data_IF_663497832628
#
_entry.id   IF_663497832628
#
_cell.length_a   1.000
_cell.length_b   1.000
_cell.length_c   1.000
_cell.angle_alpha   90.00
_cell.angle_beta   90.00
_cell.angle_gamma   90.00
#
_symmetry.space_group_name_H-M   'P 1'
#
loop_
_entity.id
_entity.type
_entity.pdbx_description
1 polymer ?
#
# COMPACT_ATOMS: atom_id res chain seq x y z
N UNK A 1 11.63 -0.13 -32.86
CA UNK A 1 12.18 -0.15 -31.61
C UNK A 1 10.68 -0.05 -30.19
N UNK A 2 10.30 -1.43 -30.25
CA UNK A 2 9.11 -2.11 -29.29
C UNK A 2 9.32 -1.07 -27.69
N UNK A 3 8.18 -0.96 -27.73
CA UNK A 3 7.59 0.56 -26.19
C UNK A 3 7.90 -0.44 -25.32
N UNK A 4 8.44 -0.08 -24.61
CA UNK A 4 9.12 -0.93 -23.00
C UNK A 4 7.86 -0.71 -22.27
N UNK A 5 7.23 -1.75 -21.97
CA UNK A 5 5.98 -1.42 -21.14
C UNK A 5 6.01 -2.64 -20.30
N UNK A 6 5.66 -2.67 -18.95
CA UNK A 6 6.11 -3.64 -17.30
C UNK A 6 4.77 -3.00 -16.76
N UNK A 7 4.39 -4.36 -16.03
CA UNK A 7 2.90 -3.70 -15.27
C UNK A 7 3.84 -4.73 -14.39
N UNK A 8 2.67 -4.34 -12.52
CA UNK A 8 3.42 -5.07 -11.51
C UNK A 8 2.46 -5.04 -10.53
N UNK A 9 1.65 -5.77 -9.99
CA UNK A 9 0.72 -5.25 -8.82
C UNK A 9 1.47 -5.85 -7.03
N UNK A 10 1.21 -4.88 -6.40
CA UNK A 10 1.65 -4.76 -5.27
C UNK A 10 0.98 -4.80 -4.13
N UNK A 11 0.13 -5.73 -3.92
CA UNK A 11 -0.75 -5.87 -2.96
C UNK A 11 -0.28 -5.30 -1.25
N UNK A 12 -1.41 -4.12 -0.70
CA UNK A 12 -0.76 -3.96 0.61
C UNK A 12 -0.81 -4.57 1.49
N UNK A 13 -0.02 -5.57 2.58
CA UNK A 13 0.20 -6.15 3.47
C UNK A 13 -1.08 -5.87 4.38
N UNK A 14 -1.51 -6.94 5.09
CA UNK A 14 -2.57 -6.47 5.93
C UNK A 14 -1.72 -6.36 6.89
N UNK A 15 -1.58 -5.48 8.16
CA UNK A 15 -0.80 -5.50 8.82
C UNK A 15 -1.09 -6.66 10.09
N UNK A 16 0.44 -7.01 10.54
CA UNK A 16 -0.34 -8.18 11.71
C UNK A 16 -1.07 -8.09 12.80
N UNK A 17 -1.42 -6.31 12.98
CA UNK A 17 -2.29 -5.84 13.51
C UNK A 17 -4.04 -6.07 13.01
N UNK A 18 -3.63 -5.81 11.65
CA UNK A 18 -5.38 -5.79 11.27
C UNK A 18 -6.02 -7.60 11.68
N UNK A 19 -4.66 -8.62 11.12
CA UNK A 19 -4.96 -10.27 11.14
C UNK A 19 -5.45 -10.14 12.76
N UNK A 20 -4.70 -9.83 13.40
CA UNK A 20 -5.10 -9.89 15.01
C UNK A 20 -6.31 -9.48 15.69
N UNK A 21 -6.93 -8.43 14.78
CA UNK A 21 -7.91 -7.34 15.25
C UNK A 21 -8.81 -8.71 14.63
N UNK A 22 -8.82 -8.92 13.39
CA UNK A 22 -9.86 -10.46 12.75
C UNK A 22 -10.20 -10.80 14.01
N UNK A 23 -9.26 -11.94 14.30
CA UNK A 23 -9.26 -13.08 15.08
C UNK A 23 -9.88 -12.30 16.22
N UNK A 24 -9.25 -11.36 17.08
CA UNK A 24 -10.15 -10.79 18.10
C UNK A 24 -11.37 -10.87 17.92
N UNK A 25 -12.16 -10.53 17.10
CA UNK A 25 -13.30 -10.01 16.61
C UNK A 25 -14.28 -11.20 16.31
N UNK A 26 -13.23 -12.41 15.76
CA UNK A 26 -14.17 -13.53 15.92
C UNK A 26 -14.17 -13.89 16.96
N UNK A 27 -12.94 -14.43 17.77
CA UNK A 27 -13.48 -14.72 19.20
C UNK A 27 -14.31 -13.98 20.38
N UNK A 28 -13.91 -12.67 20.12
CA UNK A 28 -15.29 -11.64 20.69
C UNK A 28 -16.47 -12.14 20.73
N UNK A 29 -16.83 -12.52 19.24
CA UNK A 29 -18.07 -12.69 19.07
C UNK A 29 -18.63 -14.32 19.54
N UNK A 30 -17.81 -14.94 19.46
CA UNK A 30 -17.98 -16.47 19.65
C UNK A 30 -18.49 -16.21 21.66
N UNK A 31 -16.87 -15.39 22.17
CA UNK A 31 -17.57 -15.34 23.75
C UNK A 31 -18.74 -15.02 24.03
N UNK A 32 -19.30 -13.75 23.49
CA UNK A 32 -20.45 -12.83 23.87
C UNK A 32 -21.45 -14.21 23.47
N UNK A 33 -21.72 -14.50 22.32
CA UNK A 33 -22.98 -16.06 22.43
C UNK A 33 -23.18 -16.45 23.20
N UNK A 34 -21.82 -17.16 23.93
CA UNK A 34 -21.22 -18.50 24.76
C UNK A 34 -21.98 -17.91 26.26
N UNK A 35 -21.48 -16.26 26.49
CA UNK A 35 -22.14 -15.57 27.92
C UNK A 35 -23.12 -15.51 27.52
N UNK A 36 -24.19 -15.05 26.36
CA UNK A 36 -25.42 -14.76 26.42
C UNK A 36 -26.24 -15.64 26.50
N UNK A 37 -26.19 -16.80 26.11
CA UNK A 37 -26.90 -18.28 26.48
C UNK A 37 -26.73 -18.94 27.88
N UNK A 38 -25.84 -18.39 29.07
CA UNK A 38 -26.25 -18.47 30.52
C UNK A 38 -27.19 -17.69 30.90
N UNK A 39 -27.54 -17.07 30.14
CA UNK A 39 -28.73 -15.89 30.84
C UNK A 39 -30.19 -15.43 29.69
N UNK A 40 -31.04 -16.18 29.58
CA UNK A 40 -31.67 -16.15 28.17
C UNK A 40 -32.11 -14.62 27.95
N UNK A 41 -32.43 -14.12 29.36
CA UNK A 41 -32.90 -12.44 29.05
C UNK A 41 -32.09 -11.68 28.30
N UNK A 42 -30.49 -11.81 28.11
CA UNK A 42 -29.49 -11.02 27.57
C UNK A 42 -29.81 -11.96 26.18
N UNK A 43 -30.07 -12.61 25.84
CA UNK A 43 -29.90 -13.18 24.75
C UNK A 43 -30.17 -12.50 23.17
N UNK A 44 -31.64 -12.14 23.62
CA UNK A 44 -32.39 -11.06 22.40
C UNK A 44 -31.95 -10.09 22.78
N UNK A 45 -30.89 -8.97 23.44
CA UNK A 45 -30.22 -8.15 23.39
C UNK A 45 -28.89 -7.97 22.58
N UNK A 46 -27.91 -9.07 23.01
CA UNK A 46 -26.98 -9.02 23.11
C UNK A 46 -26.17 -9.76 21.64
N UNK A 47 -27.08 -10.85 20.99
CA UNK A 47 -26.78 -11.31 19.97
C UNK A 47 -26.99 -10.23 18.88
N UNK A 48 -27.93 -9.67 18.77
CA UNK A 48 -28.03 -8.62 18.05
C UNK A 48 -26.81 -7.85 17.80
N UNK A 49 -27.15 -6.95 18.85
CA UNK A 49 -24.98 -6.12 18.99
C UNK A 49 -24.39 -6.94 18.04
N UNK A 50 -24.09 -7.83 18.93
CA UNK A 50 -22.93 -8.44 18.64
C UNK A 50 -22.45 -8.85 16.80
N UNK A 51 -23.63 -9.21 16.27
CA UNK A 51 -23.85 -9.47 14.64
C UNK A 51 -23.52 -8.22 13.98
N UNK A 52 -24.48 -7.47 14.55
CA UNK A 52 -24.07 -5.66 14.16
C UNK A 52 -22.70 -5.38 14.16
N UNK A 53 -21.52 -5.47 14.97
CA UNK A 53 -20.46 -4.96 15.35
C UNK A 53 -19.15 -5.82 14.18
N UNK A 54 -19.83 -7.54 14.64
CA UNK A 54 -19.34 -8.30 13.18
C UNK A 54 -19.14 -7.95 11.90
N UNK A 55 -20.52 -7.64 11.79
CA UNK A 55 -20.83 -7.04 10.26
C UNK A 55 -19.91 -5.96 9.89
N UNK A 56 -20.07 -4.79 10.87
CA UNK A 56 -19.23 -3.72 10.83
C UNK A 56 -17.70 -3.77 10.49
N UNK A 57 -17.34 -4.70 10.96
CA UNK A 57 -16.08 -4.83 11.39
C UNK A 57 -15.64 -6.01 9.90
N UNK A 58 -15.95 -6.52 9.83
CA UNK A 58 -16.41 -7.27 8.47
C UNK A 58 -15.92 -6.69 7.23
N UNK A 59 -16.71 -5.55 6.98
CA UNK A 59 -17.18 -4.70 6.17
C UNK A 59 -16.14 -3.45 6.20
N UNK A 60 -15.66 -2.78 7.27
CA UNK A 60 -14.55 -2.04 7.29
C UNK A 60 -13.27 -2.75 6.66
N UNK A 61 -12.93 -4.00 7.24
CA UNK A 61 -11.85 -4.94 6.51
C UNK A 61 -11.88 -5.04 5.34
N UNK A 62 -12.90 -4.88 4.77
CA UNK A 62 -12.75 -5.55 3.17
C UNK A 62 -12.61 -4.00 2.48
N UNK A 63 -12.88 -3.09 2.93
CA UNK A 63 -12.25 -1.92 2.92
C UNK A 63 -10.45 -1.44 2.70
N UNK A 64 -10.10 -2.06 3.64
CA UNK A 64 -8.49 -2.06 4.01
C UNK A 64 -7.69 -3.04 2.85
N UNK A 65 -8.55 -3.50 1.96
CA UNK A 65 -7.72 -4.59 0.79
C UNK A 65 -7.71 -3.69 -0.15
N UNK A 66 -6.34 -3.08 -0.09
CA UNK A 66 -5.82 -1.88 -1.33
C UNK A 66 -4.88 -2.78 -1.85
N UNK A 67 -4.55 -2.86 -3.40
CA UNK A 67 -3.63 -3.09 -3.78
C UNK A 67 -3.22 -1.94 -4.91
N UNK A 68 -2.06 -2.03 -4.94
CA UNK A 68 -1.06 -1.17 -6.22
C UNK A 68 -0.87 -1.53 -7.18
N UNK A 69 -1.26 -1.15 -8.49
CA UNK A 69 -0.69 -1.37 -9.98
C UNK A 69 0.42 -0.52 -10.58
N UNK A 70 0.78 -1.33 -10.68
CA UNK A 70 2.15 -0.12 -11.34
C UNK A 70 2.27 -0.71 -13.23
N UNK A 71 2.06 0.85 -13.95
CA UNK A 71 2.34 0.57 -15.25
C UNK A 71 3.36 1.48 -15.29
N UNK A 72 4.50 0.65 -16.11
CA UNK A 72 5.63 1.98 -16.61
C UNK A 72 5.39 1.94 -18.40
N UNK A 73 5.05 2.91 -18.56
CA UNK A 73 4.90 3.02 -20.51
C UNK A 73 6.26 4.42 -20.97
N UNK A 74 7.09 3.69 -21.64
CA UNK A 74 7.81 4.57 -22.24
C UNK A 74 8.50 6.24 -21.66
N UNK A 75 9.10 5.74 -19.83
CA UNK A 75 8.91 6.87 -19.67
C UNK A 75 8.08 6.97 -18.43
N UNK A 76 6.78 7.02 -19.07
CA UNK A 76 5.76 7.27 -17.84
C UNK A 76 5.47 6.04 -16.54
N UNK A 77 5.54 6.65 -15.32
CA UNK A 77 4.91 5.31 -14.36
C UNK A 77 3.67 6.15 -14.08
N UNK A 78 2.06 5.05 -14.32
CA UNK A 78 0.96 4.67 -13.18
C UNK A 78 0.94 3.94 -12.50
N UNK A 79 0.22 4.84 -11.54
CA UNK A 79 0.08 4.21 -10.44
C UNK A 79 -1.38 4.25 -10.23
N UNK A 80 -2.19 3.04 -10.13
CA UNK A 80 -3.50 2.10 -9.82
C UNK A 80 -3.58 2.19 -8.20
N UNK A 81 -4.33 2.56 -7.69
CA UNK A 81 -5.42 2.03 -6.49
C UNK A 81 -6.54 0.71 -6.72
N UNK A 82 -6.41 -0.41 -6.49
CA UNK A 82 -7.69 -1.18 -6.33
C UNK A 82 -8.17 -2.00 -4.82
N UNK A 83 -9.37 -1.28 -4.75
CA UNK A 83 -9.64 -1.25 -3.66
C UNK A 83 -10.43 -2.68 -3.75
N UNK A 84 -10.30 -3.52 -2.95
CA UNK A 84 -11.27 -4.81 -2.48
C UNK A 84 -11.13 -5.80 -4.13
N UNK A 85 -9.88 -5.45 -4.92
CA UNK A 85 -9.81 -6.32 -6.05
C UNK A 85 -11.08 -6.53 -6.81
N UNK A 86 -11.94 -5.40 -6.95
CA UNK A 86 -13.23 -5.17 -7.83
C UNK A 86 -13.13 -3.27 -8.20
N UNK A 87 -12.30 -2.42 -7.61
CA UNK A 87 -12.56 -1.02 -8.17
C UNK A 87 -11.48 -0.61 -7.92
N UNK A 88 -10.73 -0.26 -9.48
CA UNK A 88 -9.24 0.69 -9.69
C UNK A 88 -10.19 1.59 -9.69
N UNK A 89 -9.03 2.33 -9.40
CA UNK A 89 -8.98 4.15 -9.47
C UNK A 89 -7.25 4.39 -9.71
N UNK A 90 -7.66 5.59 -10.50
CA UNK A 90 -5.96 6.04 -10.90
C UNK A 90 -6.31 7.09 -9.44
N UNK A 91 -4.18 6.34 -9.69
CA UNK A 91 -4.43 7.41 -8.33
C UNK A 91 -2.69 7.96 -8.29
N UNK A 92 -2.00 7.60 -9.29
CA UNK A 92 -0.89 9.29 -9.68
C UNK A 92 0.22 8.77 -10.95
N UNK A 93 0.09 9.24 -11.93
CA UNK A 93 1.32 9.36 -12.72
C UNK A 93 2.35 10.08 -12.47
N UNK A 94 3.42 10.02 -12.70
CA UNK A 94 4.86 10.41 -13.17
C UNK A 94 5.48 9.98 -14.20
N UNK A 95 5.84 11.16 -14.76
CA UNK A 95 7.39 10.70 -15.48
C UNK A 95 8.43 10.85 -14.80
N UNK A 96 9.39 9.41 -14.74
CA UNK A 96 10.14 9.36 -14.31
C UNK A 96 11.62 10.36 -14.56
N UNK A 97 11.78 10.88 -15.71
CA UNK A 97 12.63 11.85 -15.68
C UNK A 97 12.42 13.11 -14.83
N UNK A 98 11.60 13.28 -14.30
CA UNK A 98 10.94 14.65 -13.08
C UNK A 98 11.84 13.77 -11.66
N UNK A 99 11.99 12.44 -11.58
CA UNK A 99 12.06 12.34 -10.31
C UNK A 99 13.65 12.75 -10.09
N UNK A 100 13.81 13.10 -9.08
CA UNK A 100 15.37 14.10 -8.74
C UNK A 100 16.49 12.87 -7.81
N UNK A 101 15.92 11.74 -7.06
CA UNK A 101 16.57 10.83 -6.37
C UNK A 101 15.79 9.76 -6.23
N UNK A 102 16.02 8.39 -7.00
CA UNK A 102 15.41 7.20 -6.09
C UNK A 102 16.32 6.23 -5.45
N UNK A 103 16.29 6.06 -4.08
CA UNK A 103 16.72 4.83 -3.40
C UNK A 103 16.25 4.18 -2.51
N UNK A 104 16.87 3.28 -1.73
CA UNK A 104 16.60 1.95 -1.16
C UNK A 104 15.91 2.84 0.30
N UNK A 105 14.70 2.72 0.53
CA UNK A 105 14.18 3.64 1.65
C UNK A 105 14.77 3.86 3.18
N UNK A 106 15.70 2.88 3.33
CA UNK A 106 16.70 2.67 4.55
C UNK A 106 18.24 3.20 3.99
N UNK A 107 18.53 3.34 2.83
CA UNK A 107 19.76 3.78 2.40
C UNK A 107 20.28 5.01 3.70
N UNK A 108 21.42 5.18 4.06
CA UNK A 108 21.78 5.79 5.07
C UNK A 108 22.57 7.09 4.35
N UNK A 109 23.21 6.20 3.41
CA UNK A 109 23.96 7.25 2.38
C UNK A 109 22.92 8.68 1.90
N UNK A 110 21.66 8.11 1.04
CA UNK A 110 21.02 9.06 0.76
C UNK A 110 19.55 9.77 1.87
N UNK A 111 20.16 9.46 2.86
CA UNK A 111 18.82 9.79 4.30
C UNK A 111 18.52 11.14 4.24
N UNK A 112 19.23 12.22 3.99
CA UNK A 112 19.35 13.35 3.97
C UNK A 112 18.60 14.12 2.07
N UNK A 113 18.55 13.56 1.16
CA UNK A 113 18.04 13.73 0.02
C UNK A 113 16.21 13.55 0.07
N UNK A 114 16.96 12.17 0.51
CA UNK A 114 15.09 11.24 0.93
C UNK A 114 14.38 12.03 2.05
N UNK A 115 14.85 12.81 3.21
CA UNK A 115 14.08 13.83 4.30
C UNK A 115 13.27 15.08 3.89
N UNK A 116 14.05 15.61 2.75
CA UNK A 116 13.65 17.07 2.12
C UNK A 116 12.46 16.94 1.20
N UNK A 117 11.29 16.82 2.04
CA UNK A 117 9.33 16.39 1.28
C UNK A 117 8.46 16.71 2.02
N UNK A 118 7.50 17.79 1.31
CA UNK A 118 6.64 18.03 1.78
C UNK A 118 5.09 17.34 2.37
N UNK A 119 5.53 15.96 1.03
CA UNK A 119 4.46 15.06 1.21
C UNK A 119 4.76 13.39 1.09
N UNK A 120 4.41 12.58 1.51
CA UNK A 120 4.45 11.58 1.62
C UNK A 120 3.82 10.75 0.54
N UNK A 121 3.64 9.96 -0.19
CA UNK A 121 2.81 8.71 -1.03
C UNK A 121 3.49 7.27 -1.08
N UNK A 122 2.88 6.49 0.23
CA UNK A 122 3.21 5.20 -0.07
C UNK A 122 2.24 4.37 -0.97
N UNK A 123 3.13 3.98 -2.02
CA UNK A 123 2.21 2.94 -2.53
C UNK A 123 2.75 1.22 -2.70
N UNK A 124 3.74 1.07 -1.47
CA UNK A 124 4.40 0.05 -1.14
C UNK A 124 3.27 -0.57 -0.65
N UNK A 125 3.63 -2.20 -0.24
CA UNK A 125 3.18 -3.08 0.59
C UNK A 125 3.03 -2.56 2.02
N UNK A 126 3.59 -1.53 2.86
CA UNK A 126 3.34 -1.55 4.09
C UNK A 126 4.64 -2.36 5.06
N UNK A 127 5.17 -3.13 3.70
CA UNK A 127 6.22 -3.87 5.00
C UNK A 127 7.75 -3.11 4.07
N UNK A 128 8.80 -2.99 5.28
CA UNK A 128 9.86 -2.74 4.79
C UNK A 128 10.70 -4.11 3.71
N UNK A 129 10.94 -4.19 2.84
CA UNK A 129 11.32 -5.05 2.00
C UNK A 129 12.95 -4.60 0.92
N UNK A 130 13.94 -5.54 0.47
CA UNK A 130 14.86 -4.97 0.30
C UNK A 130 14.36 -4.47 -1.40
N UNK A 131 13.53 -4.70 -1.97
CA UNK A 131 13.20 -4.17 -2.82
C UNK A 131 12.21 -2.53 -2.78
N UNK A 132 12.26 -2.25 -1.19
CA UNK A 132 11.31 -0.87 -0.91
C UNK A 132 11.95 0.12 -1.15
N UNK A 133 11.94 1.38 -2.44
CA UNK A 133 12.39 2.00 -2.59
C UNK A 133 11.48 3.83 -2.77
N UNK A 134 12.30 4.26 -2.11
CA UNK A 134 12.26 6.13 -1.99
C UNK A 134 12.09 7.08 -3.33
N UNK A 135 11.16 7.39 -4.29
CA UNK A 135 11.63 8.43 -5.05
C UNK A 135 11.22 9.87 -4.70
N UNK A 136 12.24 10.59 -4.99
CA UNK A 136 12.34 12.44 -4.83
C UNK A 136 11.66 12.60 -5.96
N UNK A 137 10.12 13.37 -5.84
CA UNK A 137 10.01 14.02 -7.26
C UNK A 137 9.51 14.98 -7.01
N UNK A 138 10.02 16.04 -7.85
CA UNK A 138 9.45 17.50 -7.82
C UNK A 138 8.13 17.77 -8.60
N UNK A 139 6.85 18.17 -7.85
CA UNK A 139 5.68 18.24 -8.75
C UNK A 139 4.66 19.44 -8.02
N UNK A 140 4.31 20.54 -9.49
CA UNK A 140 3.93 21.59 -9.27
C UNK A 140 4.80 22.36 -7.90
N UNK A 141 6.00 22.54 -7.99
CA UNK A 141 7.08 23.20 -7.36
C UNK A 141 6.71 22.84 -5.81
N UNK A 142 6.57 21.45 -5.86
CA UNK A 142 6.28 20.67 -4.41
C UNK A 142 7.33 19.77 -4.15
N UNK A 143 8.35 19.25 -2.75
CA UNK A 143 8.82 17.73 -3.03
C UNK A 143 7.63 16.82 -2.06
N UNK A 144 7.34 15.90 -3.54
CA UNK A 144 6.79 14.70 -2.92
C UNK A 144 7.82 13.67 -3.22
N UNK A 145 7.73 12.36 -1.93
CA UNK A 145 8.52 11.37 -1.66
C UNK A 145 7.05 10.07 -2.03
N UNK A 146 7.51 9.51 -3.24
CA UNK A 146 6.90 8.38 -2.91
C UNK A 146 7.51 7.19 -2.71
N UNK A 147 6.87 6.25 -2.14
CA UNK A 147 7.12 4.90 -1.85
C UNK A 147 6.66 3.87 -2.43
N UNK A 148 7.68 3.04 -3.04
CA UNK A 148 7.35 1.78 -4.36
C UNK A 148 8.19 0.80 -4.09
N UNK A 149 7.70 -0.16 -4.64
CA UNK A 149 8.11 -1.81 -4.30
C UNK A 149 8.03 -2.15 -5.85
N UNK A 150 9.39 -1.63 -7.18
CA UNK A 150 9.23 -2.62 -7.98
C UNK A 150 10.09 -3.40 -8.07
N UNK A 151 9.51 -4.51 -9.22
CA UNK A 151 10.26 -5.53 -9.45
C UNK A 151 11.14 -5.40 -10.47
N UNK A 152 12.70 -6.38 -10.44
CA UNK A 152 13.78 -6.17 -11.01
C UNK A 152 13.30 -6.13 -12.84
N UNK A 153 12.29 -6.23 -13.41
CA UNK A 153 11.92 -5.61 -14.53
C UNK A 153 11.69 -4.28 -14.59
N UNK A 154 10.88 -3.89 -13.99
CA UNK A 154 10.00 -2.25 -13.49
C UNK A 154 11.56 -1.65 -13.15
N UNK A 155 12.24 -2.16 -12.02
CA UNK A 155 13.62 -1.19 -11.90
C UNK A 155 14.43 -1.40 -12.74
N UNK A 156 14.97 -2.09 -13.61
CA UNK A 156 15.57 -1.98 -15.03
C UNK A 156 15.26 -1.09 -15.89
N UNK A 157 13.97 -1.24 -16.17
CA UNK A 157 13.42 -0.21 -17.16
C UNK A 157 13.95 1.62 -16.24
N UNK A 158 12.99 1.77 -15.63
CA UNK A 158 13.47 2.76 -14.67
C UNK A 158 14.82 3.29 -14.91
N UNK A 159 15.42 2.66 -14.64
CA UNK A 159 17.08 2.90 -14.51
C UNK A 159 17.88 3.16 -15.77
N UNK A 160 16.87 2.56 -17.11
CA UNK A 160 16.88 2.97 -18.62
C UNK A 160 16.94 4.36 -18.91
N UNK A 161 15.79 4.95 -18.25
CA UNK A 161 15.30 6.10 -18.59
C UNK A 161 16.41 7.11 -17.80
N UNK A 162 16.13 7.11 -16.15
CA UNK A 162 17.23 7.80 -15.31
C UNK A 162 18.46 6.82 -14.89
N UNK A 163 19.39 6.94 -15.56
CA UNK A 163 20.83 5.46 -15.12
C UNK A 163 21.26 6.27 -13.55
N UNK A 164 21.53 7.63 -14.26
CA UNK A 164 22.07 8.55 -12.70
C UNK A 164 21.43 9.06 -11.47
N UNK A 165 20.12 8.72 -11.41
CA UNK A 165 19.38 9.17 -10.54
C UNK A 165 18.81 7.78 -9.54
N UNK A 166 19.05 6.78 -9.89
CA UNK A 166 18.81 5.42 -9.36
C UNK A 166 19.61 4.83 -8.74
N UNK A 167 19.95 4.97 -7.26
CA UNK A 167 21.11 4.45 -6.51
C UNK A 167 20.34 2.93 -5.90
N UNK A 168 21.28 2.22 -5.79
CA UNK A 168 21.46 0.62 -6.00
C UNK A 168 22.48 0.49 -4.84
N UNK A 169 22.30 -0.58 -4.16
CA UNK A 169 23.31 -0.59 -3.42
C UNK A 169 24.73 -1.24 -3.70
#
# INVERSE_FOLDING_TARGET
MGDIFNEQLVAKSNSLKDNIIRVAIIIGGILLIMVSSMVPFLVSFLVPIAVVIIIGAVFLMRRLNIEFEYVFTSGDLDIDKIFNKNKRKKFLTIDVRNIEIMAPVDSKDHASELSNYEKVVDCSSGMKKNNTYAAMIVKDGKKLKLIIEPNEKMMKAIKKYIPRKVMQY
#
